data_IF_631473044908
#
_entry.id   IF_631473044908
#
_cell.length_a   1.000
_cell.length_b   1.000
_cell.length_c   1.000
_cell.angle_alpha   90.00
_cell.angle_beta   90.00
_cell.angle_gamma   90.00
#
_symmetry.space_group_name_H-M   'P 1'
#
loop_
_entity.id
_entity.type
_entity.pdbx_description
1 polymer ?
#
# COMPACT_ATOMS: atom_id res chain seq x y z
N UNK A 1 -4.85 -9.52 27.00
CA UNK A 1 -4.36 -7.73 26.49
C UNK A 1 -3.69 -7.87 25.08
N UNK A 2 -5.23 -7.62 24.16
CA UNK A 2 -4.39 -7.75 22.71
C UNK A 2 -3.77 -6.35 21.92
N UNK A 3 -2.80 -6.11 22.74
CA UNK A 3 -1.30 -5.22 22.04
C UNK A 3 -1.34 -4.02 21.05
N UNK A 4 -2.13 -2.94 21.84
CA UNK A 4 -2.32 -1.64 20.63
C UNK A 4 -1.00 -1.48 20.58
N UNK A 5 0.20 -2.10 21.70
CA UNK A 5 1.57 -1.20 21.46
C UNK A 5 2.01 -2.06 20.60
N UNK A 6 2.37 -3.27 20.19
CA UNK A 6 2.30 -3.92 19.51
C UNK A 6 1.94 -3.51 18.06
N UNK A 7 0.46 -3.42 18.07
CA UNK A 7 0.44 -2.55 16.57
C UNK A 7 1.08 -1.58 16.14
N UNK A 8 1.45 -0.48 17.29
CA UNK A 8 1.94 0.89 17.36
C UNK A 8 3.68 0.34 16.37
N UNK A 9 4.06 0.12 17.13
CA UNK A 9 5.37 -0.80 17.04
C UNK A 9 5.86 -1.19 15.57
N UNK A 10 4.78 -1.87 15.33
CA UNK A 10 4.66 -2.66 13.81
C UNK A 10 4.41 -1.83 12.67
N UNK A 11 3.32 -0.99 13.20
CA UNK A 11 2.91 0.08 12.03
C UNK A 11 4.33 0.83 11.91
N UNK A 12 5.12 1.62 12.71
CA UNK A 12 6.01 2.25 12.49
C UNK A 12 7.29 1.34 12.11
N UNK A 13 7.26 0.38 11.71
CA UNK A 13 8.41 -0.72 11.35
C UNK A 13 8.25 -0.41 9.98
N UNK A 14 6.90 -0.31 9.55
CA UNK A 14 6.52 0.06 7.25
C UNK A 14 7.40 0.99 7.27
N UNK A 15 8.59 1.02 6.23
CA UNK A 15 8.71 2.70 5.18
C UNK A 15 7.76 3.08 4.31
N UNK A 16 7.80 3.97 4.36
CA UNK A 16 6.66 4.03 2.48
C UNK A 16 7.49 4.27 1.50
N UNK A 17 8.83 4.35 1.35
CA UNK A 17 9.69 4.37 0.14
C UNK A 17 9.50 2.28 0.04
N UNK A 18 9.88 1.87 1.08
CA UNK A 18 9.94 0.36 0.50
C UNK A 18 8.45 0.25 0.39
N UNK A 19 7.35 0.43 1.38
CA UNK A 19 5.98 0.30 0.71
C UNK A 19 5.79 0.27 -0.92
N UNK A 20 5.82 1.68 -0.73
CA UNK A 20 5.40 2.32 -2.88
C UNK A 20 6.76 1.08 -3.55
N UNK A 21 7.77 0.71 -3.36
CA UNK A 21 8.30 -0.19 -4.27
C UNK A 21 7.89 -1.09 -4.25
N UNK A 22 7.46 -2.17 -3.31
CA UNK A 22 6.71 -2.97 -3.79
C UNK A 22 4.80 -2.66 -3.87
N UNK A 23 4.18 -2.16 -4.09
CA UNK A 23 2.83 -1.59 -4.81
C UNK A 23 3.02 -1.67 -6.29
N UNK A 24 4.66 -0.62 -6.60
CA UNK A 24 4.63 -0.85 -7.95
C UNK A 24 4.96 -1.82 -8.06
N UNK A 25 5.81 -2.57 -7.75
CA UNK A 25 6.11 -3.91 -7.97
C UNK A 25 4.88 -4.96 -8.54
N UNK A 26 3.99 -5.25 -7.56
CA UNK A 26 2.41 -5.70 -7.71
C UNK A 26 1.78 -5.40 -8.99
N UNK A 27 1.81 -3.78 -9.47
CA UNK A 27 1.40 -3.69 -10.14
C UNK A 27 1.35 -3.53 -11.65
N UNK A 28 3.22 -4.19 -11.53
CA UNK A 28 3.87 -4.40 -12.62
C UNK A 28 4.07 -5.86 -13.27
N UNK A 29 3.74 -6.56 -12.06
CA UNK A 29 3.87 -7.96 -12.22
C UNK A 29 5.15 -8.81 -11.91
N UNK A 30 5.67 -7.59 -11.36
CA UNK A 30 7.22 -8.30 -10.65
C UNK A 30 6.84 -8.72 -9.44
N UNK A 31 6.64 -10.12 -9.42
CA UNK A 31 6.45 -10.60 -8.04
C UNK A 31 7.58 -10.78 -7.01
N UNK A 32 7.49 -10.65 -5.52
CA UNK A 32 8.22 -10.86 -4.69
C UNK A 32 8.63 -12.09 -5.14
N UNK A 33 9.76 -13.29 -3.97
CA UNK A 33 9.79 -14.46 -4.05
C UNK A 33 8.94 -15.06 -3.11
N UNK A 34 7.76 -14.70 -2.36
CA UNK A 34 6.81 -15.57 -1.87
C UNK A 34 5.84 -15.74 -2.63
N UNK A 35 5.55 -14.85 -3.57
CA UNK A 35 4.82 -14.90 -4.81
C UNK A 35 4.99 -16.22 -5.21
N UNK A 36 6.38 -16.12 -5.95
CA UNK A 36 6.50 -17.32 -6.80
C UNK A 36 6.42 -18.66 -6.38
N UNK A 37 7.14 -18.76 -4.46
CA UNK A 37 7.25 -19.89 -3.59
C UNK A 37 6.06 -20.56 -3.67
N UNK A 38 4.67 -19.56 -3.54
CA UNK A 38 3.01 -19.85 -3.43
C UNK A 38 2.95 -20.41 -4.50
N UNK A 39 2.85 -19.96 -5.56
CA UNK A 39 2.05 -19.98 -6.72
C UNK A 39 1.05 -19.22 -7.07
N UNK A 40 1.37 -17.87 -6.13
CA UNK A 40 -0.18 -17.04 -6.16
C UNK A 40 0.57 -15.97 -6.99
N UNK A 41 -0.19 -15.03 -7.86
CA UNK A 41 -0.65 -14.13 -8.41
C UNK A 41 -1.88 -13.31 -8.01
N UNK A 42 -0.85 -12.01 -7.98
CA UNK A 42 -1.98 -10.59 -7.29
C UNK A 42 -3.10 -10.69 -8.31
N UNK A 43 -4.41 -10.44 -7.53
CA UNK A 43 -5.81 -9.73 -7.57
C UNK A 43 -5.69 -8.88 -8.27
N UNK A 44 -6.65 -8.42 -9.26
CA UNK A 44 -6.93 -7.07 -10.21
C UNK A 44 -6.93 -5.85 -8.59
N UNK A 45 -8.16 -6.37 -7.85
CA UNK A 45 -8.00 -6.23 -6.76
C UNK A 45 -6.90 -5.29 -5.61
N UNK A 46 -6.20 -6.42 -5.66
CA UNK A 46 -5.25 -6.17 -4.90
C UNK A 46 -4.21 -5.33 -5.61
N UNK A 47 -3.70 -5.07 -7.15
CA UNK A 47 -3.14 -4.41 -8.00
C UNK A 47 -4.07 -3.03 -7.70
N UNK A 48 -5.43 -3.05 -7.80
CA UNK A 48 -6.11 -1.42 -7.48
C UNK A 48 -5.95 -0.87 -6.19
N UNK A 49 -5.43 -1.45 -5.37
CA UNK A 49 -5.26 -1.14 -3.38
C UNK A 49 -4.11 -0.60 -4.04
N UNK A 50 -3.10 -1.37 -4.57
CA UNK A 50 -1.33 -1.05 -5.08
C UNK A 50 -1.27 0.86 -5.41
N UNK A 51 -1.85 0.46 -6.49
CA UNK A 51 -2.22 1.46 -7.63
C UNK A 51 -3.02 2.88 -6.77
N UNK A 52 -3.88 2.64 -6.25
CA UNK A 52 -4.40 3.60 -4.80
C UNK A 52 -3.23 4.27 -3.97
N UNK A 53 -2.66 3.24 -3.11
CA UNK A 53 -1.58 3.90 -2.65
C UNK A 53 0.00 4.44 -2.89
N UNK A 54 0.18 4.13 -4.41
CA UNK A 54 1.60 4.83 -5.05
C UNK A 54 0.63 6.33 -5.13
N UNK A 55 -0.09 6.31 -6.07
CA UNK A 55 -0.57 7.52 -6.19
C UNK A 55 -0.44 8.40 -5.04
N UNK A 56 -1.76 8.07 -4.02
CA UNK A 56 -1.35 8.94 -2.52
C UNK A 56 -1.02 9.28 -1.80
N UNK A 57 0.95 8.19 -2.05
CA UNK A 57 1.87 8.38 -1.50
C UNK A 57 2.89 9.72 -2.19
N UNK A 58 2.23 9.85 -3.62
CA UNK A 58 3.18 11.00 -4.65
C UNK A 58 2.44 12.44 -3.85
N UNK A 59 1.13 11.99 -4.36
CA UNK A 59 0.05 13.41 -3.66
C UNK A 59 0.56 13.99 -2.37
N UNK A 60 0.87 12.94 -1.24
CA UNK A 60 1.55 13.47 0.04
C UNK A 60 2.38 13.86 -0.34
N UNK A 61 3.73 13.46 -0.92
CA UNK A 61 5.05 13.99 -1.41
C UNK A 61 4.93 15.07 -1.46
N UNK A 62 3.99 15.62 -3.30
CA UNK A 62 3.54 16.85 -3.61
C UNK A 62 3.52 17.46 -2.63
N UNK A 63 2.29 17.26 -1.82
CA UNK A 63 1.79 18.11 -0.37
C UNK A 63 2.78 18.74 0.14
N UNK A 64 3.67 17.48 0.57
CA UNK A 64 4.46 17.78 1.36
C UNK A 64 5.85 18.65 1.47
N UNK A 65 6.08 18.95 0.22
CA UNK A 65 7.87 19.11 -0.18
C UNK A 65 7.70 20.23 -1.62
N UNK A 66 6.02 19.92 -2.36
CA UNK A 66 6.26 21.29 -3.57
C UNK A 66 5.53 22.39 -2.80
N UNK A 67 6.21 23.20 -2.44
CA UNK A 67 6.13 24.70 -2.40
C UNK A 67 5.30 25.11 -3.18
N UNK A 68 4.96 24.98 -4.78
CA UNK A 68 4.06 25.35 -6.36
C UNK A 68 2.53 24.64 -6.32
N UNK A 69 2.66 23.17 -4.78
CA UNK A 69 1.63 22.42 -5.51
C UNK A 69 0.82 23.09 -4.68
N UNK A 70 -0.49 23.40 -5.88
CA UNK A 70 -2.52 23.73 -5.26
C UNK A 70 -3.23 22.33 -5.59
N UNK A 71 -4.01 22.23 -4.30
CA UNK A 71 -4.93 21.53 -4.38
C UNK A 71 -6.48 22.00 -4.57
N UNK A 72 -7.45 21.82 -5.42
CA UNK A 72 -8.45 21.96 -5.10
C UNK A 72 -9.28 21.00 -4.35
N UNK A 73 -10.23 21.52 -3.86
CA UNK A 73 -11.16 20.93 -2.94
C UNK A 73 -11.81 19.42 -3.46
N UNK A 74 -12.07 19.67 -4.91
CA UNK A 74 -12.56 18.60 -5.61
C UNK A 74 -11.45 17.58 -5.62
N UNK A 75 -10.28 17.97 -6.10
CA UNK A 75 -9.35 16.78 -6.18
C UNK A 75 -9.23 16.64 -5.08
N UNK A 76 -8.98 17.00 -3.54
CA UNK A 76 -8.96 16.30 -2.76
C UNK A 76 -9.85 15.82 -2.18
N UNK A 77 -11.45 15.69 -2.20
CA UNK A 77 -12.33 14.52 -2.39
C UNK A 77 -12.28 13.47 -3.03
N UNK A 78 -11.58 13.98 -4.18
CA UNK A 78 -11.64 12.34 -5.40
C UNK A 78 -10.55 11.42 -4.04
N UNK A 79 -9.33 12.23 -3.79
CA UNK A 79 -8.34 11.56 -2.86
C UNK A 79 -8.80 10.93 -2.12
N UNK A 80 -9.47 10.88 -1.40
CA UNK A 80 -10.08 10.96 0.05
C UNK A 80 -10.99 9.41 -0.31
N UNK A 81 -11.93 9.60 -1.46
CA UNK A 81 -13.00 8.36 -1.51
C UNK A 81 -12.21 7.39 -2.24
N UNK A 82 -10.84 7.70 -2.59
CA UNK A 82 -9.92 6.61 -3.50
C UNK A 82 -9.70 5.98 -2.58
N UNK A 83 -9.02 6.74 -1.23
CA UNK A 83 -8.46 5.83 -0.22
C UNK A 83 -9.98 4.60 0.81
N UNK A 84 -10.89 5.48 0.77
CA UNK A 84 -11.80 5.10 1.13
C UNK A 84 -12.12 3.79 0.47
N UNK A 85 -12.15 3.77 -0.78
CA UNK A 85 -12.90 2.43 -1.85
C UNK A 85 -11.74 1.94 -1.48
N UNK A 86 -9.90 1.83 -1.51
CA UNK A 86 -8.88 0.88 -1.12
C UNK A 86 -8.95 0.36 0.13
N UNK A 87 -9.63 1.12 1.24
CA UNK A 87 -9.69 0.49 2.59
C UNK A 87 -11.00 -0.68 2.62
N UNK A 88 -11.88 -0.33 1.67
CA UNK A 88 -13.04 -1.14 1.29
C UNK A 88 -13.03 -2.14 1.05
N UNK A 89 -11.91 -2.02 -0.26
CA UNK A 89 -11.66 -3.53 -0.79
C UNK A 89 -10.27 -4.17 -0.36
N UNK A 90 -10.18 -3.57 0.66
CA UNK A 90 -8.74 -4.22 1.23
C UNK A 90 -9.60 -4.95 2.55
N UNK A 91 -10.38 -4.35 3.23
CA UNK A 91 -11.06 -5.17 4.03
C UNK A 91 -11.74 -6.68 3.73
N UNK A 92 -12.50 -6.75 2.56
CA UNK A 92 -12.74 -8.09 1.70
C UNK A 92 -11.55 -8.91 1.73
N UNK A 93 -10.16 -8.92 1.34
CA UNK A 93 -9.07 -9.36 0.94
C UNK A 93 -7.96 -9.94 1.40
N UNK A 94 -8.17 -9.01 2.92
CA UNK A 94 -6.63 -8.89 3.60
C UNK A 94 -6.26 -10.22 4.36
N UNK A 95 -7.94 -11.29 4.56
CA UNK A 95 -6.93 -12.81 4.68
C UNK A 95 -6.82 -13.80 3.83
N UNK A 96 -6.67 -12.90 2.41
CA UNK A 96 -6.47 -14.29 1.70
C UNK A 96 -4.57 -14.47 1.57
N UNK A 97 -4.38 -15.35 0.69
CA UNK A 97 -2.73 -15.37 0.88
C UNK A 97 -1.94 -14.48 0.36
N UNK A 98 -2.73 -14.13 -0.93
CA UNK A 98 -2.09 -12.74 -2.07
C UNK A 98 -1.87 -11.69 -1.03
N UNK A 99 -2.86 -11.21 -0.36
CA UNK A 99 -2.67 -10.01 0.75
C UNK A 99 -1.81 -10.38 1.66
N UNK A 100 -1.96 -11.32 2.50
CA UNK A 100 -0.75 -11.77 3.58
C UNK A 100 1.23 -11.56 2.61
N UNK A 101 0.90 -12.30 1.73
CA UNK A 101 2.20 -12.00 1.04
C UNK A 101 2.44 -10.66 1.15
N UNK A 102 1.65 -10.03 -0.04
CA UNK A 102 1.68 -8.27 0.00
C UNK A 102 2.29 -7.26 0.86
N UNK A 103 1.40 -7.81 2.12
CA UNK A 103 1.87 -7.13 3.73
C UNK A 103 3.02 -7.50 4.30
N UNK A 104 3.61 -8.81 4.47
CA UNK A 104 4.36 -9.31 4.54
C UNK A 104 5.93 -8.46 3.61
N UNK A 105 5.80 -8.35 2.40
CA UNK A 105 6.54 -7.78 1.20
C UNK A 105 6.29 -6.24 1.45
N UNK A 106 5.52 -5.55 1.77
CA UNK A 106 5.60 -4.47 2.28
C UNK A 106 6.90 -3.85 3.66
N UNK A 107 6.67 -4.87 4.47
CA UNK A 107 7.66 -4.83 5.86
C UNK A 107 8.77 -4.82 5.54
N UNK A 108 8.89 -6.44 4.80
CA UNK A 108 10.51 -6.84 4.79
C UNK A 108 11.20 -5.96 3.80
N UNK A 109 10.92 -5.56 2.48
CA UNK A 109 11.30 -4.86 1.43
C UNK A 109 12.68 -3.87 2.04
N UNK A 110 12.41 -3.15 3.27
CA UNK A 110 13.17 -2.06 3.59
C UNK A 110 14.07 -2.36 5.03
N UNK A 111 14.53 -3.70 4.85
CA UNK A 111 15.42 -4.21 5.73
C UNK A 111 16.45 -5.35 4.96
N UNK A 112 16.51 -5.46 3.66
CA UNK A 112 17.45 -6.37 3.25
C UNK A 112 18.74 -5.70 3.07
#
# INVERSE_FOLDING_TARGET
MSDAKLRVIVARAFQHGAMKAVASDVIKGKFSKGYSDLGLSPSPTLKSIGSTFCNLQEKRHEADYDIGASFTRDEVLKLVEQSERAFTDWRQIRRTKEAMVFLQSMLLKGRD
#
